data_IF_351225310114
#
_entry.id   IF_351225310114
#
_cell.length_a   1.000
_cell.length_b   1.000
_cell.length_c   1.000
_cell.angle_alpha   90.00
_cell.angle_beta   90.00
_cell.angle_gamma   90.00
#
_symmetry.space_group_name_H-M   'P 1'
#
loop_
_entity.id
_entity.type
_entity.pdbx_description
1 polymer ?
#
# COMPACT_ATOMS: atom_id res chain seq x y z
N UNK A 1 -2.83 -40.30 -13.00
CA UNK A 1 -4.28 -40.41 -12.96
C UNK A 1 -4.27 -39.25 -13.82
N UNK A 2 -3.65 -38.59 -14.61
CA UNK A 2 -4.53 -37.26 -15.31
C UNK A 2 -4.95 -37.65 -16.79
N UNK A 3 -5.29 -38.84 -17.57
CA UNK A 3 -5.93 -39.13 -18.18
C UNK A 3 -7.25 -39.01 -18.89
N UNK A 4 -7.99 -38.80 -17.58
CA UNK A 4 -9.61 -39.18 -17.61
C UNK A 4 -11.09 -38.04 -17.57
N UNK A 5 -10.14 -36.57 -17.28
CA UNK A 5 -11.34 -35.56 -17.28
C UNK A 5 -11.76 -35.74 -18.80
N UNK A 6 -13.52 -36.49 -18.95
CA UNK A 6 -13.75 -36.50 -20.47
C UNK A 6 -14.01 -35.65 -21.35
N UNK A 7 -13.72 -34.18 -21.03
CA UNK A 7 -13.46 -33.06 -21.93
C UNK A 7 -12.64 -32.44 -22.27
N UNK A 8 -11.23 -33.53 -22.05
CA UNK A 8 -9.95 -32.92 -22.57
C UNK A 8 -9.29 -32.40 -24.22
N UNK A 9 -10.12 -33.38 -24.71
CA UNK A 9 -10.05 -33.24 -26.12
C UNK A 9 -8.49 -34.58 -26.78
N UNK A 10 -7.86 -34.48 -27.69
CA UNK A 10 -6.64 -34.86 -27.61
C UNK A 10 -5.56 -33.84 -27.60
N UNK A 11 -5.47 -33.88 -26.50
CA UNK A 11 -3.86 -33.59 -25.87
C UNK A 11 -4.46 -31.74 -25.58
N UNK A 12 -5.54 -31.43 -25.15
CA UNK A 12 -5.32 -29.49 -25.16
C UNK A 12 -5.77 -29.66 -23.97
N UNK A 13 -6.31 -30.41 -22.54
CA UNK A 13 -5.97 -30.38 -21.17
C UNK A 13 -4.40 -30.23 -20.90
N UNK A 14 -3.88 -30.69 -21.58
CA UNK A 14 -2.51 -31.22 -21.07
C UNK A 14 -1.91 -29.90 -21.07
N UNK A 15 -2.37 -28.96 -22.35
CA UNK A 15 -1.15 -27.63 -22.77
C UNK A 15 -2.08 -26.81 -21.98
N UNK A 16 -3.57 -26.57 -21.91
CA UNK A 16 -3.94 -26.06 -20.74
C UNK A 16 -3.51 -25.81 -19.56
N UNK A 17 -2.91 -27.20 -18.48
CA UNK A 17 -1.77 -26.85 -17.67
C UNK A 17 -0.75 -26.25 -17.63
N UNK A 18 0.10 -26.66 -18.75
CA UNK A 18 1.25 -26.45 -19.64
C UNK A 18 1.12 -24.31 -19.47
N UNK A 19 -0.35 -23.73 -20.35
CA UNK A 19 -0.42 -22.61 -20.19
C UNK A 19 -0.56 -22.27 -18.05
N UNK A 20 -1.30 -22.84 -17.69
CA UNK A 20 -1.53 -22.40 -16.44
C UNK A 20 -0.01 -22.44 -15.78
N UNK A 21 0.94 -23.12 -15.65
CA UNK A 21 2.24 -23.34 -15.69
C UNK A 21 3.27 -21.97 -15.77
N UNK A 22 2.81 -22.00 -17.07
CA UNK A 22 3.82 -21.01 -17.64
C UNK A 22 3.49 -19.42 -17.32
N UNK A 23 1.89 -18.93 -16.89
CA UNK A 23 1.66 -18.08 -16.53
C UNK A 23 1.86 -17.83 -14.76
N UNK A 24 2.29 -18.62 -14.07
CA UNK A 24 2.69 -18.70 -12.62
C UNK A 24 3.90 -18.62 -12.54
N UNK A 25 4.55 -19.17 -13.30
CA UNK A 25 6.07 -19.01 -13.67
C UNK A 25 6.63 -17.30 -14.16
N UNK A 26 5.78 -16.83 -14.54
CA UNK A 26 6.15 -15.66 -15.24
C UNK A 26 6.20 -15.37 -16.62
N UNK A 27 5.97 -17.01 -17.36
CA UNK A 27 6.22 -16.48 -18.53
C UNK A 27 5.08 -16.55 -19.65
N UNK A 28 4.72 -14.79 -19.33
CA UNK A 28 3.69 -14.57 -20.58
C UNK A 28 3.44 -14.82 -21.76
N UNK A 29 4.76 -14.87 -22.94
CA UNK A 29 4.58 -15.31 -23.79
C UNK A 29 4.91 -16.82 -24.25
N UNK A 30 5.10 -17.46 -23.67
CA UNK A 30 5.15 -19.10 -23.19
C UNK A 30 3.54 -19.32 -23.19
N UNK A 31 2.92 -18.67 -22.17
CA UNK A 31 1.36 -18.85 -21.65
C UNK A 31 0.73 -18.56 -22.74
N UNK A 32 0.96 -17.06 -23.51
CA UNK A 32 -0.38 -17.30 -24.35
C UNK A 32 -0.33 -17.91 -25.52
N UNK A 33 0.87 -18.39 -26.12
CA UNK A 33 1.33 -19.57 -26.94
C UNK A 33 0.54 -20.62 -26.62
N UNK A 34 0.84 -20.96 -25.75
CA UNK A 34 0.18 -22.24 -24.96
C UNK A 34 -1.26 -22.34 -24.83
N UNK A 35 -2.17 -20.89 -24.35
CA UNK A 35 -3.32 -20.65 -24.09
C UNK A 35 -4.19 -20.85 -25.33
N UNK A 36 -3.73 -20.13 -26.41
CA UNK A 36 -3.99 -19.94 -27.89
C UNK A 36 -3.80 -21.48 -28.58
N UNK A 37 -3.37 -22.10 -27.96
CA UNK A 37 -3.30 -23.62 -28.53
C UNK A 37 -3.82 -24.57 -27.99
N UNK A 38 -4.38 -24.17 -26.30
CA UNK A 38 -5.17 -25.15 -25.93
C UNK A 38 -6.64 -25.08 -26.28
N UNK A 39 -7.13 -23.64 -26.55
CA UNK A 39 -7.87 -23.05 -27.54
C UNK A 39 -8.28 -23.89 -28.78
N UNK A 40 -7.39 -24.15 -29.44
CA UNK A 40 -7.30 -24.53 -31.19
C UNK A 40 -7.71 -25.99 -30.49
N UNK A 41 -7.48 -26.97 -29.82
CA UNK A 41 -7.30 -28.17 -29.40
C UNK A 41 -8.63 -28.84 -28.27
N UNK A 42 -9.28 -28.12 -27.65
CA UNK A 42 -9.87 -28.00 -26.86
C UNK A 42 -11.33 -28.06 -27.65
N UNK A 43 -12.26 -29.19 -27.07
CA UNK A 43 -13.69 -28.77 -27.73
C UNK A 43 -14.67 -27.91 -27.63
N UNK A 44 -15.54 -27.70 -28.25
CA UNK A 44 -16.21 -26.49 -27.52
C UNK A 44 -17.18 -26.43 -26.43
N UNK A 45 -17.52 -28.08 -26.25
CA UNK A 45 -18.32 -28.66 -24.82
C UNK A 45 -17.54 -29.21 -23.78
N UNK A 46 -16.13 -28.12 -23.16
CA UNK A 46 -15.54 -28.59 -22.24
C UNK A 46 -15.27 -27.18 -21.35
N UNK A 47 -16.16 -27.08 -20.68
CA UNK A 47 -16.81 -25.84 -19.76
C UNK A 47 -15.25 -25.53 -18.84
N UNK A 48 -14.89 -26.56 -18.07
CA UNK A 48 -13.80 -26.35 -17.18
C UNK A 48 -12.48 -26.03 -17.79
N UNK A 49 -12.24 -26.58 -19.21
CA UNK A 49 -10.86 -26.85 -19.63
C UNK A 49 -10.99 -25.15 -20.53
N UNK A 50 -12.15 -24.63 -20.78
CA UNK A 50 -12.33 -23.44 -21.34
C UNK A 50 -12.22 -22.34 -20.26
N UNK A 51 -12.75 -22.36 -18.77
CA UNK A 51 -12.50 -21.34 -17.84
C UNK A 51 -11.34 -21.37 -17.96
N UNK A 52 -10.41 -22.68 -17.88
CA UNK A 52 -8.83 -22.51 -17.28
C UNK A 52 -8.38 -21.71 -18.66
N UNK A 53 -8.55 -21.37 -19.78
CA UNK A 53 -7.83 -20.78 -20.69
C UNK A 53 -7.91 -19.29 -20.45
N UNK A 54 -9.45 -19.27 -20.18
CA UNK A 54 -9.81 -17.61 -19.98
C UNK A 54 -9.60 -16.90 -19.03
N UNK A 55 -9.38 -17.78 -17.77
CA UNK A 55 -8.54 -17.10 -16.72
C UNK A 55 -6.74 -16.96 -16.93
N UNK A 56 -6.08 -17.66 -17.73
CA UNK A 56 -4.97 -17.62 -18.06
C UNK A 56 -5.08 -16.46 -18.79
N UNK A 57 -5.70 -16.00 -20.05
CA UNK A 57 -5.82 -15.13 -20.86
C UNK A 57 -6.06 -13.68 -20.63
N UNK A 58 -6.89 -13.90 -19.24
CA UNK A 58 -7.26 -13.14 -18.01
C UNK A 58 -6.00 -12.45 -17.82
N UNK A 59 -5.45 -13.20 -16.84
CA UNK A 59 -3.87 -13.08 -16.37
C UNK A 59 -3.02 -12.11 -16.97
N UNK A 60 -3.20 -13.04 -18.09
CA UNK A 60 -1.64 -12.74 -19.39
C UNK A 60 -1.79 -10.75 -19.97
N UNK A 61 -2.96 -10.49 -20.26
CA UNK A 61 -3.81 -9.36 -20.47
C UNK A 61 -3.48 -8.27 -19.17
N UNK A 62 -4.14 -8.84 -17.68
CA UNK A 62 -3.89 -8.05 -16.71
C UNK A 62 -2.04 -7.89 -16.84
N UNK A 63 -1.27 -9.04 -16.61
CA UNK A 63 0.14 -8.72 -16.74
C UNK A 63 0.80 -7.49 -17.70
N UNK A 64 0.29 -7.82 -19.38
CA UNK A 64 0.49 -7.05 -19.89
C UNK A 64 0.15 -5.34 -20.18
N UNK A 65 -1.20 -5.31 -19.07
CA UNK A 65 -1.34 -3.93 -18.98
C UNK A 65 -2.78 -3.70 -19.70
N UNK A 66 -2.80 -4.67 -20.43
CA UNK A 66 -4.17 -4.63 -20.80
C UNK A 66 -5.69 -4.68 -20.47
N UNK A 67 -5.79 -3.94 -19.78
CA UNK A 67 -6.39 -3.77 -18.05
C UNK A 67 -8.17 -4.04 -19.07
N UNK A 68 -8.82 -3.81 -20.07
CA UNK A 68 -9.92 -3.73 -20.67
C UNK A 68 -10.09 -5.31 -21.00
N UNK A 69 -9.36 -5.52 -21.98
CA UNK A 69 -9.11 -7.24 -22.52
C UNK A 69 -9.00 -8.06 -21.26
N UNK A 70 -8.50 -7.84 -20.14
CA UNK A 70 -8.66 -8.87 -18.93
C UNK A 70 -9.84 -8.77 -18.33
N UNK A 71 -10.29 -7.85 -18.11
CA UNK A 71 -12.05 -7.12 -17.41
C UNK A 71 -12.71 -8.69 -18.57
N UNK A 72 -12.73 -8.49 -19.94
CA UNK A 72 -13.28 -9.19 -20.69
C UNK A 72 -13.01 -10.64 -20.34
N UNK A 73 -11.69 -11.02 -20.25
CA UNK A 73 -11.62 -12.52 -20.23
C UNK A 73 -11.91 -13.12 -19.09
N UNK A 74 -12.12 -11.96 -17.88
CA UNK A 74 -12.52 -12.42 -16.52
C UNK A 74 -13.64 -12.66 -16.22
N UNK A 75 -14.49 -11.96 -17.18
CA UNK A 75 -16.03 -12.45 -16.81
C UNK A 75 -16.61 -13.30 -17.66
N UNK A 76 -15.90 -13.20 -19.28
CA UNK A 76 -16.63 -14.45 -19.76
C UNK A 76 -15.69 -16.19 -18.63
N UNK A 77 -14.96 -15.78 -17.89
CA UNK A 77 -14.29 -17.07 -17.11
C UNK A 77 -15.07 -17.52 -16.07
N UNK A 78 -15.75 -16.86 -15.47
CA UNK A 78 -16.99 -15.98 -14.61
C UNK A 78 -18.09 -16.90 -14.96
N UNK A 79 -18.52 -16.54 -16.19
CA UNK A 79 -19.39 -16.83 -16.60
C UNK A 79 -19.69 -18.60 -17.39
N UNK A 80 -18.30 -19.06 -17.61
CA UNK A 80 -18.44 -20.72 -17.96
C UNK A 80 -18.31 -20.85 -16.42
N UNK A 81 -17.83 -20.74 -15.23
CA UNK A 81 -17.03 -21.55 -14.18
C UNK A 81 -18.64 -21.45 -13.37
N UNK A 82 -19.41 -20.80 -12.99
CA UNK A 82 -20.18 -20.45 -12.54
C UNK A 82 -21.62 -21.96 -12.60
N UNK A 83 -22.06 -21.81 -13.83
CA UNK A 83 -22.84 -23.14 -14.12
C UNK A 83 -22.05 -24.70 -14.00
N UNK A 84 -20.79 -24.45 -13.87
CA UNK A 84 -19.82 -25.73 -13.81
C UNK A 84 -19.59 -26.42 -12.59
N UNK A 85 -19.73 -25.40 -11.47
CA UNK A 85 -19.42 -25.92 -10.82
C UNK A 85 -17.84 -25.53 -10.35
N UNK A 86 -17.00 -24.63 -10.89
CA UNK A 86 -16.14 -24.86 -11.00
C UNK A 86 -15.54 -23.58 -10.10
N UNK A 87 -15.18 -23.68 -8.76
CA UNK A 87 -15.10 -22.51 -7.37
C UNK A 87 -14.32 -21.86 -7.58
N UNK A 88 -12.37 -22.65 -8.00
CA UNK A 88 -11.69 -22.17 -8.08
C UNK A 88 -11.35 -20.81 -8.89
N UNK A 89 -11.82 -21.01 -10.12
CA UNK A 89 -11.54 -20.13 -11.44
C UNK A 89 -12.72 -19.06 -11.34
N UNK A 90 -13.75 -19.50 -10.92
CA UNK A 90 -14.75 -18.54 -11.02
C UNK A 90 -14.32 -17.23 -9.40
N UNK A 91 -13.76 -17.57 -8.18
CA UNK A 91 -13.58 -17.20 -7.25
C UNK A 91 -11.94 -16.56 -7.44
N UNK A 92 -11.12 -16.72 -8.53
CA UNK A 92 -10.25 -16.17 -8.28
C UNK A 92 -10.42 -15.22 -9.52
N UNK A 93 -11.06 -15.15 -10.66
CA UNK A 93 -11.33 -14.36 -11.57
C UNK A 93 -12.17 -13.23 -10.62
N UNK A 94 -12.90 -13.22 -9.96
CA UNK A 94 -13.48 -12.69 -8.89
C UNK A 94 -12.48 -11.62 -8.11
N UNK A 95 -11.55 -12.18 -7.88
CA UNK A 95 -10.45 -11.78 -6.92
C UNK A 95 -9.39 -10.85 -8.15
N UNK A 96 -9.33 -11.43 -8.92
CA UNK A 96 -8.22 -10.34 -10.02
C UNK A 96 -8.85 -9.18 -10.45
N UNK A 97 -10.54 -9.44 -11.03
CA UNK A 97 -11.74 -8.21 -11.40
C UNK A 97 -11.53 -7.13 -9.97
N UNK A 98 -11.48 -7.62 -8.90
CA UNK A 98 -11.43 -6.77 -7.55
C UNK A 98 -10.20 -6.28 -7.52
N UNK A 99 -9.17 -6.64 -7.61
CA UNK A 99 -7.61 -5.94 -7.99
C UNK A 99 -7.62 -5.04 -8.92
N UNK A 100 -7.58 -5.33 -10.25
CA UNK A 100 -8.06 -4.50 -11.09
C UNK A 100 -9.00 -3.03 -10.67
N UNK A 101 -9.91 -3.77 -10.30
CA UNK A 101 -10.68 -2.10 -9.36
C UNK A 101 -9.84 -1.36 -8.23
N UNK A 102 -9.30 -2.47 -7.86
CA UNK A 102 -8.54 -1.21 -7.12
C UNK A 102 -7.10 -0.44 -7.54
N UNK A 103 -6.64 -0.98 -8.57
CA UNK A 103 -5.82 -0.27 -8.99
C UNK A 103 -6.25 1.01 -9.85
N UNK A 104 -7.51 1.19 -10.23
CA UNK A 104 -8.46 1.32 -11.32
C UNK A 104 -9.11 2.89 -9.80
N UNK A 105 -8.63 2.54 -8.58
CA UNK A 105 -9.26 3.67 -7.59
C UNK A 105 -10.87 3.34 -7.76
N UNK A 106 -11.60 2.12 -7.89
CA UNK A 106 -13.02 1.76 -7.50
C UNK A 106 -13.25 0.59 -6.37
N UNK A 107 -12.33 1.32 -5.30
CA UNK A 107 -12.26 0.37 -3.73
C UNK A 107 -13.49 -0.30 -3.07
N UNK A 108 -14.72 0.38 -3.31
CA UNK A 108 -16.04 0.17 -3.16
C UNK A 108 -16.71 -1.25 -4.47
N UNK A 109 -16.09 -1.39 -5.24
CA UNK A 109 -16.75 -1.96 -6.75
C UNK A 109 -15.50 -2.75 -5.84
N UNK A 110 -14.51 -2.68 -5.32
CA UNK A 110 -13.28 -4.16 -5.30
C UNK A 110 -13.76 -5.23 -4.22
N UNK A 111 -14.37 -4.41 -3.22
CA UNK A 111 -14.69 -4.88 -2.02
C UNK A 111 -16.31 -5.91 -2.00
N UNK A 112 -17.12 -5.15 -3.09
CA UNK A 112 -17.99 -6.22 -3.71
C UNK A 112 -17.56 -7.37 -4.55
N UNK A 113 -16.81 -7.15 -5.31
CA UNK A 113 -16.00 -8.50 -5.90
C UNK A 113 -15.44 -9.18 -4.94
N UNK A 114 -15.04 -8.77 -3.80
CA UNK A 114 -14.36 -9.95 -2.94
C UNK A 114 -15.26 -10.59 -1.93
N UNK A 115 -16.16 -9.72 -1.51
CA UNK A 115 -17.20 -10.17 -0.95
C UNK A 115 -18.08 -11.47 -1.34
N UNK A 116 -18.44 -11.16 -3.36
CA UNK A 116 -18.89 -12.49 -4.04
C UNK A 116 -18.26 -13.21 -3.93
N UNK A 117 -16.76 -13.06 -3.75
CA UNK A 117 -15.38 -14.26 -3.88
C UNK A 117 -15.85 -15.05 -2.77
N UNK A 118 -15.70 -14.33 -1.47
CA UNK A 118 -15.83 -15.03 -0.41
C UNK A 118 -17.37 -16.14 -0.14
N UNK A 119 -18.47 -15.30 -0.59
CA UNK A 119 -20.20 -16.66 -0.46
C UNK A 119 -19.75 -17.47 -1.34
N UNK A 120 -18.74 -17.41 -2.69
CA UNK A 120 -18.71 -18.50 -3.58
C UNK A 120 -18.10 -19.43 -2.56
N UNK A 121 -16.92 -19.06 -2.52
CA UNK A 121 -15.34 -19.70 -1.80
C UNK A 121 -16.30 -20.66 -1.14
N UNK A 122 -17.36 -19.98 -0.27
CA UNK A 122 -17.85 -21.16 1.30
C UNK A 122 -16.13 -20.84 2.37
N UNK A 123 -15.81 -22.29 3.00
CA UNK A 123 -14.71 -22.88 3.19
C UNK A 123 -13.67 -23.08 2.80
N UNK A 124 -13.74 -22.89 1.68
CA UNK A 124 -12.69 -23.66 0.52
C UNK A 124 -11.31 -22.58 0.48
N UNK A 125 -9.98 -23.29 0.93
CA UNK A 125 -9.13 -22.37 1.12
C UNK A 125 -8.92 -21.26 0.80
N UNK A 126 -8.98 -20.87 -1.04
CA UNK A 126 -9.00 -20.26 -2.08
C UNK A 126 -9.80 -19.02 -1.53
N UNK A 127 -11.06 -19.02 -0.57
CA UNK A 127 -11.58 -17.85 -0.45
C UNK A 127 -10.53 -17.20 0.52
N UNK A 128 -9.04 -17.42 1.13
CA UNK A 128 -8.36 -16.85 1.37
C UNK A 128 -7.37 -15.44 0.90
N UNK A 129 -7.64 -15.46 -0.46
CA UNK A 129 -7.28 -14.53 -1.41
C UNK A 129 -8.01 -13.78 -1.51
N UNK A 130 -9.65 -13.50 -1.00
CA UNK A 130 -10.69 -12.38 -1.01
C UNK A 130 -10.35 -11.87 0.15
N UNK A 131 -10.14 -12.77 1.71
CA UNK A 131 -9.80 -11.79 2.56
C UNK A 131 -8.68 -11.25 2.56
N UNK A 132 -7.63 -11.70 2.20
CA UNK A 132 -6.61 -10.69 1.62
C UNK A 132 -6.85 -9.61 0.84
N UNK A 133 -7.37 -9.42 0.19
CA UNK A 133 -7.95 -8.29 -0.82
C UNK A 133 -8.94 -7.66 0.07
N UNK A 134 -9.79 -7.83 0.65
CA UNK A 134 -10.57 -7.11 1.96
C UNK A 134 -9.66 -6.27 2.96
N UNK A 135 -8.68 -7.26 3.61
CA UNK A 135 -8.03 -6.62 4.68
C UNK A 135 -6.80 -5.48 4.11
N UNK A 136 -6.13 -5.46 2.69
CA UNK A 136 -5.91 -4.73 1.95
C UNK A 136 -6.93 -3.00 1.59
N UNK A 137 -8.01 -3.71 1.56
CA UNK A 137 -9.44 -2.18 1.70
C UNK A 137 -9.05 -1.89 2.84
N UNK A 138 -9.63 -2.47 3.74
CA UNK A 138 -9.83 -1.93 5.07
C UNK A 138 -8.59 -1.25 5.94
N UNK A 139 -7.14 -1.92 5.40
CA UNK A 139 -6.28 -1.26 5.60
C UNK A 139 -6.05 0.27 5.12
N UNK A 140 -6.57 0.51 3.44
CA UNK A 140 -6.60 1.78 3.22
C UNK A 140 -7.36 2.50 3.45
N UNK A 141 -8.71 2.11 3.83
CA UNK A 141 -9.64 3.06 4.65
C UNK A 141 -9.44 3.40 6.56
N UNK A 142 -7.99 2.90 6.77
CA UNK A 142 -7.63 3.31 7.99
C UNK A 142 -8.03 1.97 9.17
N UNK A 143 -9.15 0.87 8.90
CA UNK A 143 -9.60 0.02 9.62
C UNK A 143 -8.72 -0.97 10.11
N UNK A 144 -8.00 -0.21 10.76
CA UNK A 144 -6.69 -1.74 11.58
C UNK A 144 -6.87 -2.98 11.94
N UNK A 145 -8.29 -2.30 12.60
CA UNK A 145 -8.58 -3.79 13.63
C UNK A 145 -9.22 -5.15 12.63
N UNK A 146 -10.36 -4.57 11.59
CA UNK A 146 -10.77 -5.62 10.68
C UNK A 146 -9.56 -5.90 9.37
N UNK A 147 -8.66 -5.24 8.95
CA UNK A 147 -7.45 -5.59 8.10
C UNK A 147 -6.71 -6.25 8.84
N UNK A 148 -6.10 -6.19 10.17
CA UNK A 148 -6.00 -7.23 11.07
C UNK A 148 -6.17 -8.63 10.92
N UNK A 149 -7.48 -8.59 11.71
CA UNK A 149 -8.27 -9.93 11.53
C UNK A 149 -8.37 -10.51 10.49
N UNK A 150 -8.89 -9.90 9.32
CA UNK A 150 -8.70 -10.09 7.63
C UNK A 150 -7.77 -11.10 6.84
N UNK A 151 -6.56 -10.14 7.29
CA UNK A 151 -5.06 -11.28 7.06
C UNK A 151 -4.81 -11.78 7.57
N UNK A 152 -5.19 -12.09 8.68
CA UNK A 152 -4.29 -12.94 9.75
C UNK A 152 -5.53 -14.17 9.22
N UNK A 153 -6.62 -14.42 8.96
CA UNK A 153 -7.36 -15.92 8.65
C UNK A 153 -6.97 -15.53 6.92
N UNK A 154 -7.23 -14.90 6.41
CA UNK A 154 -6.51 -15.32 4.67
C UNK A 154 -5.81 -15.90 4.14
N UNK A 155 -4.37 -15.32 5.03
CA UNK A 155 -3.13 -15.90 5.50
C UNK A 155 -2.83 -17.02 6.04
N UNK A 156 -3.67 -17.76 6.77
CA UNK A 156 -3.75 -18.99 7.57
C UNK A 156 -4.30 -19.77 6.61
N UNK A 157 -5.74 -19.58 5.89
CA UNK A 157 -6.16 -20.28 5.00
C UNK A 157 -5.49 -20.80 3.77
N UNK A 158 -4.65 -19.72 2.82
CA UNK A 158 -3.88 -20.27 2.35
C UNK A 158 -2.22 -20.46 2.11
N UNK A 159 -2.07 -20.22 3.02
CA UNK A 159 -0.53 -20.98 3.83
C UNK A 159 -0.26 -22.15 2.99
N UNK A 160 -0.69 -23.28 3.15
CA UNK A 160 -0.75 -24.69 2.23
C UNK A 160 -0.29 -24.57 0.84
N UNK A 161 -1.06 -23.29 -0.14
CA UNK A 161 -1.07 -23.60 -1.72
C UNK A 161 -0.02 -22.66 -2.21
N UNK A 162 0.49 -21.50 -1.42
CA UNK A 162 1.49 -20.84 -1.83
C UNK A 162 2.29 -19.72 -0.88
N UNK A 163 3.44 -19.74 -1.36
CA UNK A 163 4.48 -19.16 -0.42
C UNK A 163 4.51 -17.50 -0.67
N UNK A 164 4.12 -16.92 -1.83
CA UNK A 164 4.56 -15.54 -2.38
C UNK A 164 3.65 -14.86 -2.47
N UNK A 165 2.22 -14.92 -2.17
CA UNK A 165 0.85 -14.12 -2.26
C UNK A 165 0.97 -14.02 -0.45
N UNK A 166 1.10 -15.42 0.46
CA UNK A 166 1.48 -15.33 1.96
C UNK A 166 2.72 -14.54 1.89
N UNK A 167 3.75 -14.14 1.61
CA UNK A 167 5.03 -13.46 1.72
C UNK A 167 4.53 -12.22 1.73
N UNK A 168 3.74 -11.27 0.49
CA UNK A 168 3.01 -9.97 0.40
C UNK A 168 2.34 -9.47 1.56
N UNK A 169 1.23 -10.91 1.88
CA UNK A 169 0.44 -10.53 2.91
C UNK A 169 0.96 -10.40 3.99
N UNK A 170 2.03 -11.25 4.59
CA UNK A 170 2.68 -11.02 5.78
C UNK A 170 2.86 -10.01 5.84
N UNK A 171 3.57 -8.99 5.29
CA UNK A 171 4.83 -7.80 5.27
C UNK A 171 3.59 -6.72 5.37
N UNK A 172 2.42 -6.78 4.95
CA UNK A 172 1.07 -6.15 5.24
C UNK A 172 0.52 -6.60 6.45
N UNK A 173 0.36 -7.26 6.95
CA UNK A 173 -0.04 -7.88 8.26
C UNK A 173 0.95 -7.05 9.29
N UNK A 174 2.41 -7.34 9.14
CA UNK A 174 3.46 -6.81 9.93
C UNK A 174 3.23 -5.34 10.24
N UNK A 175 2.51 -4.72 9.15
CA UNK A 175 2.27 -2.98 9.32
C UNK A 175 1.42 -3.14 9.91
N UNK A 176 0.56 -3.47 9.89
CA UNK A 176 -0.79 -3.66 10.86
C UNK A 176 -0.67 -4.25 12.15
N UNK A 177 0.43 -4.52 12.39
CA UNK A 177 0.42 -5.32 13.86
C UNK A 177 1.51 -4.15 14.48
N UNK A 178 2.92 -3.64 13.84
CA UNK A 178 3.06 -2.29 14.34
C UNK A 178 2.51 -1.39 14.34
N UNK A 179 1.44 -0.99 13.79
CA UNK A 179 0.61 0.11 13.88
C UNK A 179 -0.55 -0.13 15.05
N UNK A 180 -0.39 -1.27 15.13
CA UNK A 180 -1.77 -1.58 16.65
C UNK A 180 -0.74 -1.72 17.89
N UNK A 181 0.33 -1.32 17.82
CA UNK A 181 1.25 -1.66 18.91
C UNK A 181 2.05 -3.24 19.27
N UNK A 182 1.51 -3.71 18.35
CA UNK A 182 2.05 -5.09 18.57
C UNK A 182 3.00 -6.01 17.60
N UNK A 183 4.74 -5.23 18.21
CA UNK A 183 5.74 -5.30 17.38
C UNK A 183 6.20 -6.60 17.89
N UNK A 184 6.05 -7.42 18.56
CA UNK A 184 6.56 -8.89 18.17
C UNK A 184 6.00 -9.85 17.15
N UNK A 185 4.57 -9.56 17.21
CA UNK A 185 3.53 -10.41 16.22
C UNK A 185 4.79 -9.68 15.06
N UNK A 186 4.56 -8.59 14.80
CA UNK A 186 5.18 -8.16 13.29
C UNK A 186 6.03 -8.63 12.99
N UNK A 187 7.66 -9.02 14.59
CA UNK A 187 8.96 -9.17 13.97
C UNK A 187 9.20 -10.80 13.50
N UNK A 188 8.15 -11.10 13.87
CA UNK A 188 7.58 -12.73 13.82
C UNK A 188 7.04 -12.92 12.21
N UNK A 189 6.49 -12.40 11.71
CA UNK A 189 5.97 -11.93 10.04
C UNK A 189 7.00 -11.45 9.40
N UNK A 190 7.64 -10.70 9.72
CA UNK A 190 9.14 -10.21 9.38
C UNK A 190 9.76 -11.28 8.79
N UNK A 191 10.45 -12.46 10.15
CA UNK A 191 11.12 -13.21 10.14
C UNK A 191 10.62 -14.27 8.83
N UNK A 192 9.85 -14.60 9.38
CA UNK A 192 9.06 -15.62 8.04
C UNK A 192 9.54 -15.50 6.50
N UNK A 193 9.18 -13.90 6.28
CA UNK A 193 9.24 -13.22 4.72
C UNK A 193 10.70 -13.08 4.35
N UNK A 194 11.95 -12.95 5.55
CA UNK A 194 13.17 -12.94 5.41
C UNK A 194 13.47 -14.69 5.00
N UNK A 195 12.79 -15.41 5.70
CA UNK A 195 13.08 -16.95 5.20
C UNK A 195 13.16 -17.26 3.84
N UNK A 196 11.85 -16.76 3.63
CA UNK A 196 11.13 -17.19 2.10
C UNK A 196 12.07 -16.45 0.89
N UNK A 197 12.39 -15.58 1.56
CA UNK A 197 13.41 -14.87 0.78
C UNK A 197 14.97 -15.63 0.46
N UNK A 198 15.30 -15.90 1.70
CA UNK A 198 17.11 -16.33 1.85
C UNK A 198 16.38 -17.91 0.90
N UNK A 199 15.75 -19.03 1.05
CA UNK A 199 15.27 -19.76 -0.08
C UNK A 199 15.49 -19.89 -1.64
N UNK A 200 15.46 -18.18 -2.18
CA UNK A 200 15.69 -18.26 -3.63
C UNK A 200 16.42 -17.73 -4.29
N UNK A 201 17.83 -17.90 -4.01
CA UNK A 201 18.74 -17.43 -5.05
C UNK A 201 18.11 -16.87 -6.73
N UNK A 202 17.72 -17.47 -7.18
CA UNK A 202 17.19 -17.10 -8.55
C UNK A 202 16.60 -15.66 -8.28
N UNK A 203 16.18 -15.07 -9.70
CA UNK A 203 15.57 -13.47 -9.21
C UNK A 203 15.01 -13.40 -10.61
N UNK A 204 13.86 -14.66 -9.97
CA UNK A 204 12.64 -14.53 -10.70
C UNK A 204 11.99 -13.37 -10.34
N UNK A 205 11.04 -12.90 -11.78
CA UNK A 205 9.81 -11.58 -11.68
C UNK A 205 8.96 -11.48 -10.00
N UNK A 206 8.78 -12.81 -10.06
CA UNK A 206 8.07 -13.16 -8.66
C UNK A 206 8.76 -12.52 -7.41
N UNK A 207 9.83 -12.87 -7.22
CA UNK A 207 11.07 -12.93 -6.43
C UNK A 207 11.48 -11.76 -6.17
N UNK A 208 12.20 -11.07 -7.36
CA UNK A 208 12.17 -9.34 -7.07
C UNK A 208 11.00 -8.31 -6.61
N UNK A 209 9.82 -8.56 -7.03
CA UNK A 209 8.56 -8.12 -6.69
C UNK A 209 8.53 -8.40 -5.13
N UNK A 210 8.59 -9.52 -4.21
CA UNK A 210 9.01 -9.12 -2.99
C UNK A 210 9.75 -9.06 -2.43
N UNK A 211 11.11 -8.84 -3.01
CA UNK A 211 11.95 -8.09 -2.49
C UNK A 211 11.58 -6.37 -2.58
N UNK A 212 11.19 -5.99 -3.54
CA UNK A 212 10.87 -4.21 -3.62
C UNK A 212 9.86 -4.11 -3.00
N UNK A 213 8.97 -5.42 -2.58
CA UNK A 213 7.91 -4.72 -1.27
C UNK A 213 8.50 -5.36 0.18
N UNK A 214 9.64 -5.76 0.14
CA UNK A 214 10.38 -6.01 1.55
C UNK A 214 11.57 -4.88 2.00
N UNK A 215 11.83 -4.32 0.12
CA UNK A 215 12.61 -2.56 0.54
C UNK A 215 11.77 -1.39 0.60
N UNK A 216 10.61 -1.31 0.09
CA UNK A 216 8.95 0.00 0.47
C UNK A 216 9.14 -0.40 2.20
N UNK A 217 8.94 -1.51 2.50
CA UNK A 217 8.34 -1.98 3.86
C UNK A 217 9.63 -1.27 5.04
N UNK A 218 10.81 -1.46 4.29
CA UNK A 218 11.75 -1.25 5.46
C UNK A 218 12.22 0.14 5.52
N UNK A 219 11.98 1.10 4.07
CA UNK A 219 12.07 2.35 4.01
C UNK A 219 10.54 3.02 5.12
N UNK A 220 9.49 2.41 5.39
CA UNK A 220 8.37 2.50 5.81
C UNK A 220 8.97 2.26 7.43
N UNK A 221 9.86 1.71 7.85
CA UNK A 221 10.34 1.41 9.38
C UNK A 221 11.20 2.34 9.46
N UNK A 222 12.11 2.89 8.41
CA UNK A 222 12.96 3.66 8.45
C UNK A 222 14.29 3.00 8.49
N UNK A 223 14.13 1.96 8.15
CA UNK A 223 15.55 0.61 8.29
C UNK A 223 16.27 0.95 6.82
N UNK A 224 16.92 1.92 6.37
CA UNK A 224 17.38 2.35 4.94
C UNK A 224 18.35 0.94 4.72
N UNK A 225 19.11 0.64 5.90
CA UNK A 225 20.28 -0.33 5.37
C UNK A 225 19.72 -1.94 4.64
N UNK A 226 18.62 -2.19 5.33
CA UNK A 226 17.59 -3.26 5.10
C UNK A 226 16.71 -3.07 3.56
N UNK A 227 16.45 -1.64 3.62
CA UNK A 227 15.77 -1.33 1.94
C UNK A 227 16.74 -1.39 1.11
N UNK A 228 18.28 -0.90 1.30
CA UNK A 228 19.62 -0.63 0.38
C UNK A 228 19.88 -2.40 0.36
N UNK A 229 19.74 -3.27 0.61
CA UNK A 229 20.09 -4.26 0.53
C UNK A 229 19.04 -4.98 -0.52
N UNK A 230 17.84 -4.97 0.06
CA UNK A 230 16.93 -5.39 -0.74
C UNK A 230 16.42 -4.49 -2.41
N UNK A 231 17.10 -3.18 -2.68
CA UNK A 231 16.73 -2.76 -3.91
C UNK A 231 18.23 -3.11 -4.65
N UNK A 232 19.47 -3.50 -3.58
CA UNK A 232 20.44 -3.87 -4.70
C UNK A 232 20.17 -5.25 -4.83
N UNK A 233 19.50 -6.52 -4.33
CA UNK A 233 19.14 -7.51 -4.48
C UNK A 233 18.59 -7.35 -6.02
N UNK A 234 17.01 -6.68 -5.84
CA UNK A 234 16.34 -6.53 -6.54
C UNK A 234 16.85 -5.73 -7.91
N UNK A 235 17.63 -5.88 -8.23
CA UNK A 235 18.78 -4.63 -9.12
C UNK A 235 18.29 -3.51 -9.62
N UNK A 236 17.62 -3.00 -8.29
CA UNK A 236 17.49 -1.41 -8.87
C UNK A 236 18.84 -0.52 -8.84
N UNK A 237 18.37 0.15 -10.32
CA UNK A 237 19.68 0.96 -10.72
C UNK A 237 20.04 1.98 -9.69
N UNK A 238 21.31 2.13 -9.60
CA UNK A 238 22.00 3.58 -9.44
C UNK A 238 21.50 4.76 -10.12
N UNK A 239 20.89 5.68 -9.33
CA UNK A 239 21.02 7.42 -9.76
C UNK A 239 22.32 7.54 -10.56
N UNK A 240 23.94 7.36 -10.18
CA UNK A 240 24.79 7.73 -10.47
C UNK A 240 25.68 7.19 -11.27
N UNK A 241 24.94 5.75 -11.50
CA UNK A 241 25.67 5.18 -12.66
C UNK A 241 27.39 4.48 -12.06
N UNK A 242 27.00 4.11 -10.91
CA UNK A 242 28.59 3.93 -9.70
C UNK A 242 28.63 2.54 -9.99
N UNK A 243 27.77 1.51 -10.34
CA UNK A 243 27.99 0.19 -10.65
C UNK A 243 28.36 -0.35 -11.90
N UNK A 244 29.52 -0.55 -12.18
CA UNK A 244 29.30 -0.74 -13.78
C UNK A 244 29.40 -2.30 -13.89
N UNK A 245 27.93 -2.63 -14.44
CA UNK A 245 27.98 -3.67 -15.12
C UNK A 245 26.67 -4.32 -14.74
N UNK A 246 25.75 -3.63 -13.84
CA UNK A 246 24.34 -4.03 -13.17
C UNK A 246 23.41 -2.63 -13.81
N UNK A 247 23.61 -1.58 -13.89
CA UNK A 247 22.70 -0.13 -14.09
C UNK A 247 22.31 -0.25 -15.41
N UNK A 248 22.91 -1.13 -17.14
CA UNK A 248 22.66 -0.96 -17.81
C UNK A 248 21.05 -2.14 -18.02
N UNK A 249 21.11 -3.08 -17.69
CA UNK A 249 20.46 -3.97 -17.73
C UNK A 249 18.97 -3.47 -17.10
N UNK A 250 18.60 -2.31 -16.25
CA UNK A 250 17.30 -1.89 -15.78
C UNK A 250 16.78 -0.81 -16.71
N UNK A 251 17.47 -0.04 -17.55
CA UNK A 251 17.41 0.35 -18.45
C UNK A 251 16.61 0.27 -19.46
N UNK A 252 17.71 -1.40 -20.03
CA UNK A 252 17.04 -2.17 -20.93
C UNK A 252 15.57 -2.86 -20.56
N UNK A 253 15.48 -3.32 -19.15
CA UNK A 253 14.57 -3.46 -18.86
C UNK A 253 13.13 -2.75 -18.36
N UNK A 254 13.53 -1.65 -18.44
CA UNK A 254 12.01 -0.75 -18.41
C UNK A 254 11.90 -0.02 -20.14
N UNK A 255 12.84 -0.08 -20.64
CA UNK A 255 12.91 -0.06 -22.30
C UNK A 255 12.93 -0.77 -23.38
N UNK A 256 13.04 -2.08 -22.44
CA UNK A 256 12.66 -3.38 -23.45
C UNK A 256 11.45 -4.20 -23.60
N UNK A 257 10.61 -4.44 -24.86
CA UNK A 257 9.25 -5.01 -25.03
C UNK A 257 9.19 -6.11 -24.41
N UNK A 258 9.75 -6.76 -23.33
CA UNK A 258 9.49 -7.86 -22.93
C UNK A 258 9.04 -7.44 -21.50
N UNK A 259 9.60 -6.47 -20.22
CA UNK A 259 9.29 -6.47 -19.13
C UNK A 259 7.31 -6.10 -19.02
N UNK A 260 6.98 -6.93 -18.09
CA UNK A 260 5.03 -6.81 -17.88
C UNK A 260 4.80 -5.21 -17.62
N UNK A 261 4.12 -4.57 -18.01
CA UNK A 261 3.28 -3.08 -17.61
C UNK A 261 3.28 -3.01 -16.51
N UNK A 262 2.55 -4.33 -15.62
CA UNK A 262 2.31 -4.93 -13.80
C UNK A 262 3.50 -4.44 -13.50
N UNK A 263 4.61 -4.77 -13.85
CA UNK A 263 6.14 -5.29 -13.22
C UNK A 263 6.88 -3.67 -13.60
N UNK A 264 6.73 -3.51 -14.39
CA UNK A 264 7.19 -2.14 -14.58
C UNK A 264 6.97 -0.96 -13.83
N UNK A 265 5.80 -1.05 -13.31
CA UNK A 265 5.46 0.09 -12.29
C UNK A 265 5.05 -0.13 -11.34
N UNK A 266 5.68 -1.13 -10.59
CA UNK A 266 6.11 -1.69 -9.71
C UNK A 266 7.61 -1.45 -9.00
N UNK A 267 8.34 -1.52 -9.86
CA UNK A 267 9.24 -1.44 -10.37
C UNK A 267 10.02 0.37 -9.96
N UNK A 268 9.53 1.08 -10.87
CA UNK A 268 9.45 2.63 -10.88
C UNK A 268 8.95 3.04 -9.92
N UNK A 269 7.85 3.20 -8.99
CA UNK A 269 7.14 3.00 -7.98
C UNK A 269 8.64 2.91 -6.54
N UNK A 270 9.34 1.96 -6.52
CA UNK A 270 10.06 1.15 -5.63
C UNK A 270 11.18 2.69 -5.96
N UNK A 271 11.99 2.75 -7.34
CA UNK A 271 12.84 3.48 -8.06
C UNK A 271 12.58 5.02 -6.96
N UNK A 272 11.20 5.43 -7.16
CA UNK A 272 11.17 6.67 -6.92
C UNK A 272 11.27 6.94 -5.31
N UNK A 273 10.49 5.83 -4.56
CA UNK A 273 10.39 5.73 -3.15
C UNK A 273 12.37 5.65 -2.14
N UNK A 274 12.50 4.62 -3.14
CA UNK A 274 14.11 4.15 -3.09
C UNK A 274 15.22 5.78 -3.29
N UNK A 275 15.10 6.21 -4.01
CA UNK A 275 15.97 7.82 -4.45
C UNK A 275 15.18 9.08 -3.76
N UNK A 276 14.41 8.81 -3.29
CA UNK A 276 13.26 10.04 -2.86
C UNK A 276 14.08 10.26 -1.52
N UNK A 277 14.24 8.61 -0.79
CA UNK A 277 14.58 8.34 0.64
C UNK A 277 16.41 9.03 0.64
N UNK A 278 17.28 9.08 -0.16
CA UNK A 278 18.37 9.25 -0.56
C UNK A 278 18.93 10.43 -0.90
N UNK A 279 17.90 11.42 -1.24
CA UNK A 279 17.61 12.84 -1.29
C UNK A 279 18.20 12.76 -3.25
N UNK A 280 17.95 11.96 -3.85
CA UNK A 280 18.25 12.20 -5.11
C UNK A 280 16.66 12.47 -5.90
N UNK A 281 16.85 13.27 -5.69
CA UNK A 281 15.35 14.24 -5.77
C UNK A 281 15.07 14.43 -7.58
N UNK A 282 16.02 14.81 -8.38
CA UNK A 282 15.80 14.59 -10.10
C UNK A 282 15.69 13.29 -10.62
N UNK A 283 16.38 12.34 -10.21
CA UNK A 283 15.81 10.33 -9.97
C UNK A 283 13.96 10.15 -10.07
N UNK A 284 14.11 10.36 -8.38
CA UNK A 284 12.95 10.26 -7.92
C UNK A 284 11.81 11.13 -8.72
N UNK A 285 12.06 12.18 -9.40
CA UNK A 285 11.01 13.16 -10.18
C UNK A 285 10.65 12.60 -11.10
N UNK A 286 11.73 11.73 -12.01
CA UNK A 286 11.86 11.41 -12.83
C UNK A 286 11.56 9.88 -13.46
N UNK A 287 11.33 8.88 -12.33
CA UNK A 287 10.80 7.94 -11.99
C UNK A 287 9.35 8.07 -11.96
N UNK A 288 8.59 8.79 -10.68
CA UNK A 288 7.81 9.13 -10.83
C UNK A 288 6.69 10.08 -11.66
N UNK A 289 7.41 10.50 -12.45
CA UNK A 289 6.72 11.20 -14.01
C UNK A 289 6.46 10.05 -14.92
N UNK A 290 7.12 8.85 -15.32
CA UNK A 290 7.49 7.81 -15.80
C UNK A 290 5.96 6.88 -15.09
N UNK A 291 6.05 6.76 -14.24
CA UNK A 291 4.86 6.07 -13.80
C UNK A 291 3.32 6.64 -13.62
N UNK A 292 3.60 8.37 -13.06
CA UNK A 292 2.01 8.87 -13.74
C UNK A 292 1.68 8.57 -15.04
N UNK A 293 2.67 8.48 -15.96
CA UNK A 293 2.02 8.82 -17.38
C UNK A 293 1.69 7.11 -18.03
N UNK A 294 2.15 6.60 -17.75
CA UNK A 294 1.80 4.94 -17.35
C UNK A 294 0.34 4.56 -16.95
N UNK A 295 0.68 4.74 -15.31
CA UNK A 295 -0.78 4.58 -14.65
C UNK A 295 -2.06 5.60 -15.48
N UNK A 296 -2.02 6.67 -15.94
CA UNK A 296 -2.62 7.16 -16.76
C UNK A 296 -3.18 6.39 -17.93
N UNK A 297 -2.46 6.30 -18.70
CA UNK A 297 -2.63 5.21 -19.73
C UNK A 297 -3.36 4.24 -19.61
N UNK A 298 -3.12 3.12 -18.71
CA UNK A 298 -4.16 2.12 -18.38
C UNK A 298 -5.11 2.58 -17.47
N UNK A 299 -5.62 4.10 -16.63
CA UNK A 299 -6.46 3.97 -16.18
C UNK A 299 -6.17 3.57 -15.04
N UNK A 300 -4.90 3.45 -14.48
CA UNK A 300 -5.06 2.83 -13.27
C UNK A 300 -4.44 4.07 -12.21
N UNK A 301 -5.87 4.50 -11.86
CA UNK A 301 -5.58 6.15 -11.03
C UNK A 301 -4.98 5.72 -9.47
N UNK A 302 -5.41 4.40 -9.04
CA UNK A 302 -4.37 4.57 -8.10
C UNK A 302 -2.70 4.43 -7.97
N UNK A 303 -2.50 4.23 -8.86
CA UNK A 303 -1.13 4.25 -9.22
C UNK A 303 -0.55 5.56 -9.16
N UNK A 304 -1.63 6.19 -10.24
CA UNK A 304 -1.34 7.55 -10.37
C UNK A 304 -1.56 8.54 -9.21
N UNK A 305 -2.15 8.42 -8.54
CA UNK A 305 -2.15 9.36 -7.09
C UNK A 305 -0.45 9.25 -6.45
N UNK A 306 -0.14 7.55 -6.30
CA UNK A 306 1.37 7.38 -5.73
C UNK A 306 2.28 8.56 -6.59
N UNK A 307 2.06 8.07 -7.71
CA UNK A 307 3.52 8.81 -8.40
C UNK A 307 2.92 10.83 -7.82
N UNK A 308 1.82 10.66 -7.74
CA UNK A 308 1.54 12.14 -7.73
C UNK A 308 1.83 12.54 -6.30
N UNK A 309 1.63 11.78 -5.09
CA UNK A 309 2.97 11.45 -3.68
C UNK A 309 3.82 12.00 -3.54
N UNK A 310 4.66 11.23 -4.51
CA UNK A 310 6.35 10.71 -4.44
C UNK A 310 6.44 12.32 -5.35
N UNK A 311 5.61 12.77 -6.22
CA UNK A 311 6.31 14.55 -7.35
C UNK A 311 5.81 15.27 -5.94
N UNK A 312 4.83 15.41 -5.46
CA UNK A 312 4.26 16.32 -4.14
C UNK A 312 6.01 16.38 -2.99
N UNK A 313 6.20 15.06 -2.53
CA UNK A 313 7.32 15.13 -1.59
C UNK A 313 8.42 15.37 -1.79
N UNK A 314 8.94 15.45 -3.18
CA UNK A 314 9.98 15.75 -4.22
C UNK A 314 9.96 17.49 -4.33
N UNK A 315 8.74 17.64 -4.67
CA UNK A 315 8.49 19.31 -4.92
C UNK A 315 8.70 20.11 -3.78
N UNK A 316 8.59 19.48 -2.52
CA UNK A 316 8.62 19.80 -0.89
C UNK A 316 9.87 20.26 -0.40
N UNK A 317 10.28 19.05 -0.93
CA UNK A 317 12.04 19.22 -0.60
C UNK A 317 12.77 19.83 -1.28
N UNK A 318 12.57 20.26 -2.40
CA UNK A 318 13.16 21.71 -3.35
C UNK A 318 12.53 22.93 -3.12
N UNK A 319 11.89 22.95 -1.61
CA UNK A 319 11.01 24.07 -1.35
C UNK A 319 9.87 24.89 -2.69
N UNK A 320 9.76 23.78 -3.67
CA UNK A 320 8.44 24.25 -4.65
C UNK A 320 7.31 24.24 -3.99
N UNK A 321 6.63 24.95 -3.11
CA UNK A 321 5.34 24.86 -2.51
C UNK A 321 4.41 24.77 -3.66
N UNK A 322 4.42 25.67 -4.69
CA UNK A 322 3.65 25.47 -5.54
C UNK A 322 3.72 24.03 -6.70
N UNK A 323 4.55 23.74 -6.69
CA UNK A 323 4.14 22.15 -7.23
C UNK A 323 4.03 21.37 -6.77
N UNK A 324 4.11 21.39 -5.19
CA UNK A 324 4.07 20.41 -4.20
C UNK A 324 2.19 20.19 -3.97
N UNK A 325 1.63 21.25 -3.67
CA UNK A 325 0.06 21.56 -3.54
C UNK A 325 -0.22 21.27 -4.98
N UNK A 326 -0.03 21.43 -6.05
CA UNK A 326 -0.69 20.73 -7.56
C UNK A 326 -0.61 19.55 -7.27
N UNK A 327 0.53 18.56 -7.04
CA UNK A 327 0.54 17.30 -7.00
C UNK A 327 -0.37 16.61 -5.90
N UNK A 328 -0.29 17.00 -4.67
CA UNK A 328 -0.91 16.66 -3.54
C UNK A 328 -2.60 16.29 -4.05
N UNK A 329 -2.39 17.73 -4.80
CA UNK A 329 -4.31 18.50 -5.25
C UNK A 329 -4.32 17.27 -6.46
N UNK A 330 -3.87 16.95 -6.65
CA UNK A 330 -4.41 15.77 -8.12
C UNK A 330 -4.24 14.37 -7.38
N UNK A 331 -3.97 13.96 -6.45
CA UNK A 331 -3.62 13.21 -5.49
C UNK A 331 -4.57 12.60 -4.52
N UNK A 332 -5.79 13.99 -3.66
CA UNK A 332 -6.25 14.15 -3.00
C UNK A 332 -7.75 13.92 -4.05
N UNK A 333 -8.22 14.71 -5.49
CA UNK A 333 -8.69 14.63 -6.13
C UNK A 333 -9.07 13.07 -6.35
N UNK A 334 -8.02 12.07 -6.74
CA UNK A 334 -8.45 10.79 -6.87
C UNK A 334 -9.05 9.72 -5.71
N UNK A 335 -8.04 9.79 -4.19
CA UNK A 335 -8.48 9.66 -3.66
C UNK A 335 -9.67 9.54 -2.37
N UNK A 336 -10.13 11.08 -2.92
CA UNK A 336 -11.00 11.42 -1.83
C UNK A 336 -12.69 10.73 -2.18
N UNK A 337 -13.15 10.46 -3.26
CA UNK A 337 -14.04 9.53 -3.23
C UNK A 337 -14.20 7.89 -2.95
N UNK A 338 -13.23 7.57 -2.51
CA UNK A 338 -12.68 6.02 -2.30
C UNK A 338 -12.59 6.09 -0.49
N UNK A 339 -12.68 7.58 -0.11
CA UNK A 339 -11.94 7.47 1.05
C UNK A 339 -10.59 6.92 1.43
N UNK A 340 -9.77 6.84 0.61
CA UNK A 340 -8.46 5.86 0.69
C UNK A 340 -7.53 7.25 1.57
N UNK A 341 -7.54 6.74 3.09
CA UNK A 341 -6.77 7.36 3.90
C UNK A 341 -5.12 6.92 4.30
N UNK A 342 -4.69 5.29 4.10
CA UNK A 342 -3.50 5.02 4.17
C UNK A 342 -3.04 5.31 3.08
N UNK A 343 -3.24 5.61 2.30
CA UNK A 343 -2.49 6.35 0.94
C UNK A 343 -1.64 7.15 0.78
N UNK A 344 -1.77 8.78 2.13
CA UNK A 344 -1.20 9.40 2.86
C UNK A 344 -0.74 9.21 4.04
N UNK A 345 -1.52 8.49 4.88
CA UNK A 345 -0.91 8.19 6.02
C UNK A 345 0.65 7.22 6.36
N UNK A 346 0.61 6.31 5.34
CA UNK A 346 2.27 5.68 5.29
C UNK A 346 3.22 6.47 4.78
N UNK A 347 3.17 7.52 4.28
CA UNK A 347 4.17 8.64 3.48
C UNK A 347 4.67 9.59 4.66
N UNK A 348 4.47 9.86 5.83
CA UNK A 348 5.34 9.95 6.73
C UNK A 348 4.72 11.87 7.16
N UNK A 349 5.38 12.47 8.22
CA UNK A 349 5.07 13.82 8.36
C UNK A 349 5.21 14.80 7.42
N UNK A 350 5.74 14.60 6.24
CA UNK A 350 6.16 15.77 5.55
C UNK A 350 4.70 15.58 4.65
N UNK A 351 4.10 14.87 4.40
CA UNK A 351 2.95 14.62 3.76
C UNK A 351 1.99 15.30 4.57
N UNK A 352 1.94 15.17 5.88
CA UNK A 352 1.21 15.83 7.30
C UNK A 352 1.61 17.26 6.92
N UNK A 353 2.45 17.99 6.77
CA UNK A 353 2.87 18.95 6.75
C UNK A 353 2.33 20.16 5.17
N UNK A 354 2.37 19.22 4.38
CA UNK A 354 1.86 19.42 3.53
C UNK A 354 0.21 19.83 3.02
N UNK A 355 -0.77 18.47 3.61
CA UNK A 355 -1.48 18.57 3.69
C UNK A 355 -2.32 19.82 4.99
N UNK A 356 -1.05 20.29 6.02
CA UNK A 356 -1.84 21.54 6.31
C UNK A 356 -1.58 22.73 5.43
N UNK A 357 -1.26 22.51 4.62
CA UNK A 357 -0.90 23.94 3.59
C UNK A 357 -2.06 23.89 2.54
N UNK A 358 -2.40 22.32 2.12
CA UNK A 358 -3.91 22.30 1.77
C UNK A 358 -4.89 22.53 2.40
N UNK A 359 -5.07 22.75 3.81
CA UNK A 359 -6.12 22.77 4.23
C UNK A 359 -6.31 24.40 4.50
N UNK A 360 -5.29 25.06 4.30
CA UNK A 360 -4.91 26.51 4.37
C UNK A 360 -5.71 26.86 3.16
N UNK A 361 -5.29 26.46 2.00
CA UNK A 361 -5.90 27.14 0.76
C UNK A 361 -7.14 26.42 0.19
N UNK A 362 -7.78 25.74 1.48
CA UNK A 362 -8.96 25.05 1.31
C UNK A 362 -9.07 24.11 -0.18
N UNK A 363 -8.35 23.34 -0.23
CA UNK A 363 -7.77 22.26 -1.09
C UNK A 363 -8.46 21.10 -0.17
N UNK A 364 -9.89 20.61 -0.89
CA UNK A 364 -10.54 19.34 -0.24
C UNK A 364 -10.22 19.29 1.32
N UNK A 365 -10.70 20.59 1.64
CA UNK A 365 -10.88 20.69 3.19
C UNK A 365 -11.69 19.39 4.22
N UNK A 366 -12.81 18.69 4.23
CA UNK A 366 -13.20 17.85 4.73
C UNK A 366 -12.36 16.32 4.42
N UNK A 367 -11.84 16.17 3.49
CA UNK A 367 -10.98 15.12 3.45
C UNK A 367 -9.64 15.34 4.34
N UNK A 368 -8.70 16.47 3.76
CA UNK A 368 -7.94 16.56 4.82
C UNK A 368 -7.61 17.05 6.07
N UNK A 369 -8.49 17.37 6.51
CA UNK A 369 -9.16 17.22 8.15
C UNK A 369 -8.89 15.87 8.67
N UNK A 370 -9.84 14.94 8.20
CA UNK A 370 -9.72 13.72 8.49
C UNK A 370 -8.48 12.87 7.92
N UNK A 371 -7.89 13.33 7.16
CA UNK A 371 -6.49 13.03 6.85
C UNK A 371 -5.57 13.52 8.02
N UNK A 372 -4.94 13.97 8.38
CA UNK A 372 -4.51 15.07 9.72
C UNK A 372 -4.79 14.69 10.89
N UNK A 373 -6.69 14.14 11.46
CA UNK A 373 -6.73 13.46 12.20
C UNK A 373 -6.09 12.10 12.29
N UNK A 374 -6.04 11.51 11.44
CA UNK A 374 -5.80 9.86 11.25
C UNK A 374 -3.70 9.72 11.47
N UNK A 375 -3.08 11.09 11.37
CA UNK A 375 -1.61 11.01 11.22
C UNK A 375 -1.76 11.21 13.16
N UNK A 376 -2.87 11.32 13.68
CA UNK A 376 -3.08 11.87 15.24
C UNK A 376 -2.61 13.48 15.85
N UNK A 377 -2.37 14.03 14.31
CA UNK A 377 -2.62 15.49 14.90
C UNK A 377 -4.20 15.74 14.94
N UNK A 378 -4.58 15.86 16.14
CA UNK A 378 -6.03 16.11 16.41
C UNK A 378 -6.40 17.18 15.46
N UNK A 379 -7.66 16.64 16.00
CA UNK A 379 -8.81 17.85 14.63
C UNK A 379 -7.97 18.91 14.97
N UNK A 380 -7.78 19.91 14.13
CA UNK A 380 -7.51 21.37 14.43
C UNK A 380 -8.98 22.11 15.84
N UNK A 381 -9.04 23.10 16.97
CA UNK A 381 -10.04 22.95 17.61
C UNK A 381 -11.05 23.18 16.74
N UNK A 382 -12.09 21.84 16.73
CA UNK A 382 -13.33 22.60 16.03
C UNK A 382 -13.34 24.00 15.76
N UNK A 383 -13.47 24.70 14.58
CA UNK A 383 -14.72 25.88 14.79
C UNK A 383 -15.77 25.16 14.87
N UNK A 384 -15.95 24.98 16.70
CA UNK A 384 -16.98 25.21 16.97
C UNK A 384 -18.58 26.84 16.00
N UNK A 385 -19.35 25.79 15.06
CA UNK A 385 -19.99 26.32 14.70
C UNK A 385 -21.31 26.96 15.49
N UNK A 386 -20.91 27.60 16.09
CA UNK A 386 -21.98 28.18 17.09
C UNK A 386 -22.21 29.28 16.35
N UNK A 387 -23.68 28.91 16.13
CA UNK A 387 -24.73 29.48 15.18
C UNK A 387 -25.65 30.46 15.94
N UNK A 388 -25.15 31.23 17.06
CA UNK A 388 -25.76 32.61 18.01
C UNK A 388 -24.65 33.29 18.55
N UNK A 389 -23.60 34.08 17.89
CA UNK A 389 -23.67 35.37 18.55
C UNK A 389 -22.44 36.52 17.84
N UNK A 390 -22.48 37.80 17.70
CA UNK A 390 -22.21 39.06 16.24
C UNK A 390 -20.82 39.14 16.87
N UNK A 391 -20.10 39.50 15.64
CA UNK A 391 -19.36 40.46 15.17
C UNK A 391 -18.46 41.12 15.79
N UNK A 392 -17.41 40.69 16.55
CA UNK A 392 -16.49 41.73 17.26
C UNK A 392 -15.03 41.75 16.99
N UNK A 393 -14.39 42.62 16.15
CA UNK A 393 -13.27 43.50 14.98
C UNK A 393 -12.09 43.14 16.14
N UNK A 394 -10.96 43.21 16.11
CA UNK A 394 -9.98 43.26 16.54
C UNK A 394 -8.70 42.52 16.05
N UNK A 395 -7.20 43.39 15.64
CA UNK A 395 -6.24 42.69 15.22
C UNK A 395 -5.51 43.81 15.98
N UNK A 396 -4.56 43.02 16.55
CA UNK A 396 -2.74 43.54 16.67
C UNK A 396 -1.88 42.62 15.95
N UNK A 397 -1.37 43.13 14.96
CA UNK A 397 0.30 42.83 15.03
C UNK A 397 1.49 42.60 15.78
N UNK A 398 2.24 42.16 14.79
CA UNK A 398 3.34 41.14 14.78
C UNK A 398 4.49 41.85 16.05
N UNK A 399 5.74 40.73 16.52
CA UNK A 399 6.66 41.33 17.18
C UNK A 399 7.61 39.28 17.33
N UNK A 400 9.16 39.97 16.66
CA UNK A 400 9.71 38.83 16.79
C UNK A 400 10.44 38.18 18.49
N UNK A 401 10.10 36.62 18.31
CA UNK A 401 11.27 36.07 19.31
C UNK A 401 10.94 34.80 19.74
N UNK A 402 11.47 34.00 20.02
CA UNK A 402 11.62 32.59 19.85
C UNK A 402 11.19 31.97 20.85
N UNK A 403 9.63 31.81 20.28
CA UNK A 403 8.51 30.75 20.64
C UNK A 403 8.80 29.64 20.80
N UNK A 404 9.42 29.21 22.28
CA UNK A 404 9.19 28.36 23.21
C UNK A 404 7.63 28.14 23.18
N UNK A 405 6.52 27.10 22.17
CA UNK A 405 5.21 27.43 23.22
C UNK A 405 5.02 26.70 24.32
N UNK A 406 4.19 27.76 25.20
CA UNK A 406 4.11 27.63 26.18
C UNK A 406 3.32 26.92 26.18
N UNK A 407 3.33 25.26 27.41
CA UNK A 407 2.79 24.38 27.21
C UNK A 407 1.52 24.93 28.46
N UNK A 408 0.55 24.53 27.61
CA UNK A 408 -1.15 24.63 28.66
C UNK A 408 -0.73 23.75 29.71
N UNK A 409 -2.06 24.73 30.43
CA UNK A 409 -2.16 23.60 31.85
C UNK A 409 -2.30 22.16 31.91
N UNK A 410 -3.12 21.46 30.71
CA UNK A 410 -3.42 20.09 30.36
C UNK A 410 -2.08 19.77 30.23
N UNK A 411 -1.24 19.95 29.45
CA UNK A 411 -0.24 19.24 29.11
C UNK A 411 0.94 19.32 30.18
N UNK A 412 1.12 20.46 31.41
CA UNK A 412 1.94 20.56 32.63
C UNK A 412 1.61 19.83 33.29
N UNK A 413 0.04 19.46 33.12
CA UNK A 413 -0.23 18.36 34.22
C UNK A 413 0.10 16.95 34.28
N UNK A 414 0.15 16.73 32.74
CA UNK A 414 0.58 15.18 32.10
C UNK A 414 1.87 15.46 32.15
N UNK A 415 3.07 16.50 32.29
CA UNK A 415 4.32 16.63 32.36
C UNK A 415 4.35 16.41 33.54
N UNK A 416 3.90 17.02 34.81
CA UNK A 416 4.55 16.51 36.04
C UNK A 416 4.07 14.90 36.52
N UNK A 417 2.89 14.66 36.07
CA UNK A 417 2.67 12.70 36.18
C UNK A 417 3.50 12.49 35.31
N UNK A 418 4.56 12.80 34.31
CA UNK A 418 5.05 11.94 33.68
C UNK A 418 6.95 12.16 34.40
N UNK A 419 6.77 13.11 35.30
CA UNK A 419 8.02 13.45 36.08
C UNK A 419 7.90 12.18 37.46
N UNK A 420 6.41 12.11 37.72
CA UNK A 420 6.41 11.12 38.47
C UNK A 420 6.45 9.61 38.30
N UNK A 421 6.63 9.42 36.79
CA UNK A 421 6.84 8.29 35.98
C UNK A 421 5.69 7.42 36.04
N UNK A 422 4.61 7.98 36.03
CA UNK A 422 3.42 7.44 35.82
C UNK A 422 3.07 6.90 34.10
N UNK A 423 2.68 5.66 33.70
CA UNK A 423 2.56 5.17 32.52
C UNK A 423 1.52 6.04 31.99
N UNK A 424 1.30 6.33 30.65
CA UNK A 424 0.44 6.93 29.88
C UNK A 424 -0.61 6.44 30.28
N UNK A 425 -1.22 4.76 30.55
CA UNK A 425 -2.51 4.15 30.89
C UNK A 425 -2.85 5.04 32.50
N UNK A 426 -1.87 4.88 33.34
CA UNK A 426 -2.05 5.65 34.83
C UNK A 426 -2.32 6.93 34.92
N UNK A 427 -1.91 7.70 34.14
CA UNK A 427 -1.91 9.05 33.58
C UNK A 427 -3.32 9.14 33.20
N UNK A 428 -4.19 8.68 32.24
CA UNK A 428 -5.32 8.37 31.12
C UNK A 428 -6.19 8.18 32.72
N UNK A 429 -6.00 7.21 33.43
CA UNK A 429 -7.10 7.01 34.90
C UNK A 429 -7.14 7.87 35.74
N UNK A 430 -5.77 8.50 36.06
CA UNK A 430 -6.05 9.84 36.72
C UNK A 430 -6.62 11.18 36.59
N UNK A 431 -6.34 11.08 35.04
CA UNK A 431 -7.05 12.31 34.69
C UNK A 431 -8.77 12.59 33.69
N UNK A 432 -9.09 10.98 34.36
CA UNK A 432 -9.92 10.85 33.70
C UNK A 432 -10.69 11.21 31.78
N UNK A 433 -9.26 10.81 31.32
CA UNK A 433 -9.37 10.78 29.79
C UNK A 433 -8.95 9.44 29.33
N UNK A 434 -9.35 9.33 27.42
CA UNK A 434 -8.08 8.37 27.10
C UNK A 434 -6.88 7.87 27.08
N UNK A 435 -6.42 7.12 27.27
CA UNK A 435 -4.95 6.80 27.31
C UNK A 435 -4.42 7.48 25.34
N UNK A 436 -5.26 7.52 24.65
CA UNK A 436 -4.74 8.19 23.02
C UNK A 436 -4.70 9.80 23.00
N UNK A 437 -5.70 10.01 24.02
CA UNK A 437 -5.59 11.53 24.54
C UNK A 437 -4.37 12.32 25.17
N UNK A 438 -3.81 11.23 26.16
CA UNK A 438 -2.61 11.35 26.91
C UNK A 438 -1.47 11.14 26.09
N UNK A 439 -1.70 9.93 25.05
CA UNK A 439 -0.31 10.18 23.99
C UNK A 439 -0.10 11.75 23.29
N UNK A 440 -1.81 11.67 22.99
CA UNK A 440 -1.31 13.35 22.28
C UNK A 440 -0.73 13.97 23.05
N UNK A 441 -1.11 14.66 24.59
CA UNK A 441 -0.75 15.43 25.07
C UNK A 441 0.95 15.28 25.18
N UNK A 442 1.36 14.21 25.45
CA UNK A 442 2.95 13.25 26.03
C UNK A 442 3.99 13.92 24.38
N UNK A 443 3.13 13.67 23.47
CA UNK A 443 3.26 14.26 22.01
C UNK A 443 3.54 15.77 21.81
N UNK A 444 2.79 16.37 21.96
CA UNK A 444 3.13 18.17 22.17
C UNK A 444 3.83 18.63 23.15
N UNK A 445 3.86 17.66 24.31
CA UNK A 445 5.29 18.19 25.20
C UNK A 445 6.72 18.05 24.64
N UNK A 446 6.66 16.97 24.18
CA UNK A 446 7.48 16.44 23.62
C UNK A 446 8.05 17.31 21.80
N UNK A 447 7.37 18.03 21.21
CA UNK A 447 7.68 18.78 20.72
C UNK A 447 7.34 20.55 20.74
N UNK A 448 7.08 20.55 21.95
CA UNK A 448 7.27 22.39 22.75
C UNK A 448 8.68 22.15 23.19
N UNK A 449 9.10 20.75 24.05
CA UNK A 449 10.53 20.97 24.89
C UNK A 449 11.31 20.39 24.03
N UNK A 450 11.21 20.25 22.44
CA UNK A 450 12.26 19.86 21.76
C UNK A 450 12.78 18.59 22.33
N UNK A 451 12.27 17.49 22.89
CA UNK A 451 12.01 16.01 23.02
C UNK A 451 11.67 15.19 22.37
N UNK A 452 12.65 14.29 22.10
CA UNK A 452 12.62 12.74 21.69
C UNK A 452 12.22 11.73 21.77
N UNK A 453 12.41 11.35 23.79
CA UNK A 453 12.14 10.77 24.54
C UNK A 453 11.39 11.06 25.41
N UNK A 454 11.00 10.29 26.76
CA UNK A 454 10.06 10.63 27.82
C UNK A 454 11.17 11.19 28.82
N UNK A 455 12.55 10.55 28.91
CA UNK A 455 13.78 10.76 29.82
C UNK A 455 14.12 12.47 29.69
N UNK A 456 13.89 12.87 28.69
CA UNK A 456 14.67 13.66 27.96
C UNK A 456 13.61 14.87 28.43
N UNK A 457 12.82 14.72 28.02
CA UNK A 457 11.29 15.87 27.73
C UNK A 457 11.75 16.37 29.37
N UNK A 458 11.63 15.06 30.82
CA UNK A 458 11.71 15.09 31.71
C UNK A 458 12.98 16.01 32.31
N UNK A 459 13.52 16.09 32.31
CA UNK A 459 14.98 16.15 32.24
C UNK A 459 14.87 17.68 31.98
N UNK A 460 14.53 17.96 30.56
CA UNK A 460 14.41 19.57 30.18
C UNK A 460 13.52 20.24 31.09
N UNK A 461 12.54 19.63 31.20
CA UNK A 461 11.39 20.42 31.98
C UNK A 461 12.07 20.83 33.66
N UNK A 462 12.47 19.99 34.20
CA UNK A 462 13.22 20.27 35.26
C UNK A 462 14.57 21.25 35.42
N UNK A 463 15.31 21.43 34.03
CA UNK A 463 16.13 22.35 33.85
C UNK A 463 15.28 23.88 33.66
N UNK A 464 14.55 23.62 33.20
CA UNK A 464 13.05 24.94 32.71
C UNK A 464 12.37 25.19 34.13
N UNK A 465 12.63 24.23 35.50
CA UNK A 465 11.62 24.50 36.76
C UNK A 465 9.78 24.50 36.37
N UNK A 466 9.57 23.37 35.24
CA UNK A 466 8.09 23.60 34.90
C UNK A 466 7.58 22.24 36.16
N UNK A 467 8.38 21.33 36.31
CA UNK A 467 8.20 20.25 37.32
C UNK A 467 9.37 19.67 38.04
#
# INVERSE_FOLDING_TARGET
AFAAHPGGGAGGGAVTFQAMLATFQGQSQASDRLAQRALALLPEQSPFFRSCVSLVTGMNHLFAGEDAAAEVALHETIASSDPAGDVMNAVLSRCYLAELNTLRGRLRTAQMLYEQALVQSREEPIGGLALMGLGRLYYDWNDLERAGALLTTGLEKIAAWSDLPVAQGALLLARVKHLMGDGEAAGQLEHRVDVALAGHEELTPVHRSLRLYRMRYALWRGDLPTADLHATVAGLADPLGASPGRGRAVRDAVDGDETPAMEATFVLLSQAHHWLAHGHYDAAAGAAEMLGRQALACGRLRLAAKAEIVRARVAFALRDERTAIAALGRALAIAAPENSIRLFVDEGEEIAELLTLCLRRKIHTEYVAQLLDAFGAGPLPAATVDRDRPLHRGIPAAEDGLIVEALSDREVEVLRLMADGRSNGEIANRLGIATSTVKSHVHAIFHKLNATRRTQAVARARTLQLV
#
